data_IF_057585366756
#
_entry.id   IF_057585366756
#
_cell.length_a   1.000
_cell.length_b   1.000
_cell.length_c   1.000
_cell.angle_alpha   90.00
_cell.angle_beta   90.00
_cell.angle_gamma   90.00
#
_symmetry.space_group_name_H-M   'P 1'
#
loop_
_entity.id
_entity.type
_entity.pdbx_description
1 polymer ?
#
# COMPACT_ATOMS: atom_id res chain seq x y z
N UNK A 1 -14.18 -5.07 24.25
CA UNK A 1 -14.17 -4.77 23.30
C UNK A 1 -13.75 -5.52 21.84
N UNK A 2 -14.65 -6.56 21.32
CA UNK A 2 -13.67 -7.57 20.10
C UNK A 2 -13.50 -6.29 18.87
N UNK A 3 -12.85 -5.28 18.67
CA UNK A 3 -12.50 -4.74 17.46
C UNK A 3 -13.22 -5.10 16.14
N UNK A 4 -13.53 -5.03 15.47
CA UNK A 4 -14.34 -5.73 14.36
C UNK A 4 -13.12 -5.50 13.13
N UNK A 5 -12.33 -6.33 12.53
CA UNK A 5 -11.14 -6.17 11.72
C UNK A 5 -12.23 -6.73 9.99
N UNK A 6 -12.09 -5.52 9.67
CA UNK A 6 -12.25 -5.31 7.90
C UNK A 6 -10.99 -5.64 7.18
N UNK A 7 -10.91 -6.31 5.81
CA UNK A 7 -10.14 -6.94 5.20
C UNK A 7 -10.22 -5.21 4.08
N UNK A 8 -9.27 -4.82 4.28
CA UNK A 8 -8.78 -3.66 3.76
C UNK A 8 -8.23 -3.67 2.11
N UNK A 9 -7.24 -4.90 1.62
CA UNK A 9 -6.80 -5.31 0.57
C UNK A 9 -5.71 -6.02 0.96
N UNK A 10 -4.91 -6.26 0.15
CA UNK A 10 -3.62 -6.68 -0.32
C UNK A 10 -2.23 -6.00 0.03
N UNK A 11 -1.38 -5.95 1.16
CA UNK A 11 -0.10 -5.35 0.81
C UNK A 11 1.23 -6.96 0.51
N UNK A 12 1.97 -5.96 -0.23
CA UNK A 12 3.03 -6.60 -0.89
C UNK A 12 4.24 -7.08 0.19
N UNK A 13 4.63 -8.31 0.06
CA UNK A 13 5.63 -8.04 1.17
C UNK A 13 7.10 -9.16 0.47
N UNK A 14 8.18 -9.19 1.48
CA UNK A 14 9.57 -9.29 0.97
C UNK A 14 9.99 -10.20 2.40
N UNK A 15 9.94 -11.59 2.38
CA UNK A 15 10.76 -12.67 3.20
C UNK A 15 11.95 -12.59 2.67
N UNK A 16 13.17 -12.50 3.99
CA UNK A 16 14.65 -12.37 3.71
C UNK A 16 14.96 -14.11 3.78
N UNK A 17 14.17 -14.88 4.48
CA UNK A 17 14.31 -16.49 4.51
C UNK A 17 13.82 -17.05 3.95
N UNK A 18 13.13 -16.48 3.07
CA UNK A 18 12.37 -17.44 1.52
C UNK A 18 11.20 -18.09 2.32
N UNK A 19 10.86 -19.55 2.14
CA UNK A 19 9.48 -20.80 3.14
C UNK A 19 9.91 -20.43 4.29
N UNK A 20 10.87 -19.97 5.08
CA UNK A 20 11.47 -20.63 6.67
C UNK A 20 10.67 -19.19 7.69
N UNK A 21 10.89 -19.46 8.39
CA UNK A 21 9.89 -18.40 9.62
C UNK A 21 11.00 -17.04 9.88
N UNK A 22 11.09 -16.29 9.55
CA UNK A 22 11.41 -14.87 9.20
C UNK A 22 10.22 -14.06 9.41
N UNK A 23 10.51 -12.76 9.97
CA UNK A 23 9.31 -11.78 10.35
C UNK A 23 9.53 -11.20 8.46
N UNK A 24 8.29 -11.01 7.80
CA UNK A 24 8.69 -10.64 6.45
C UNK A 24 8.79 -9.02 6.29
N UNK A 25 8.79 -8.16 5.71
CA UNK A 25 8.98 -7.11 5.35
C UNK A 25 7.79 -6.39 4.38
N UNK A 26 7.38 -4.98 4.60
CA UNK A 26 6.78 -4.72 3.33
C UNK A 26 7.64 -4.29 2.30
N UNK A 27 6.96 -4.57 1.26
CA UNK A 27 7.79 -4.05 0.26
C UNK A 27 7.43 -2.24 0.12
N UNK A 28 6.17 -1.84 -0.01
CA UNK A 28 5.62 -0.64 -0.23
C UNK A 28 4.35 -0.42 0.88
N UNK A 29 4.21 1.19 1.35
CA UNK A 29 3.14 1.50 2.30
C UNK A 29 1.59 1.23 1.59
N UNK A 30 1.51 0.59 0.11
CA UNK A 30 0.44 0.70 -0.77
C UNK A 30 -0.31 -0.53 -0.95
N UNK A 31 -1.17 0.04 -0.20
CA UNK A 31 -2.39 -1.50 -0.55
C UNK A 31 -2.90 -2.03 -1.85
N UNK A 32 -3.02 -2.77 -2.57
CA UNK A 32 -3.60 -3.40 -3.57
C UNK A 32 -4.83 -4.13 -3.43
N UNK A 33 -5.66 -4.29 -4.94
CA UNK A 33 -6.49 -5.66 -5.03
C UNK A 33 -5.59 -6.80 -4.71
N UNK A 34 -5.78 -8.07 -4.53
CA UNK A 34 -5.37 -9.57 -4.70
C UNK A 34 -4.69 -9.12 -6.26
N UNK A 35 -5.08 -9.19 -7.28
CA UNK A 35 -4.84 -9.52 -8.95
C UNK A 35 -3.80 -8.38 -8.85
N UNK A 36 -3.93 -7.36 -8.45
CA UNK A 36 -2.39 -6.17 -8.77
C UNK A 36 -1.46 -6.73 -7.64
N UNK A 37 -1.75 -6.99 -6.44
CA UNK A 37 -0.80 -7.55 -6.07
C UNK A 37 0.28 -8.77 -6.42
N UNK A 38 -0.51 -9.91 -6.62
CA UNK A 38 -0.22 -11.01 -7.53
C UNK A 38 0.78 -10.68 -8.92
N UNK A 39 -0.13 -9.81 -9.75
CA UNK A 39 0.69 -8.99 -10.69
C UNK A 39 2.68 -8.72 -10.60
N UNK A 40 2.46 -7.80 -9.80
CA UNK A 40 3.19 -7.07 -8.65
C UNK A 40 4.31 -7.86 -8.43
N UNK A 41 4.28 -8.88 -8.05
CA UNK A 41 4.88 -10.40 -7.16
C UNK A 41 5.46 -10.95 -8.35
N UNK A 42 4.62 -11.25 -9.35
CA UNK A 42 5.44 -12.01 -10.54
C UNK A 42 6.42 -11.08 -11.15
N UNK A 43 6.10 -9.74 -11.25
CA UNK A 43 7.13 -9.03 -11.81
C UNK A 43 8.12 -8.78 -11.46
N UNK A 44 8.04 -8.98 -10.04
CA UNK A 44 9.40 -8.84 -8.91
C UNK A 44 10.12 -10.32 -9.08
N UNK A 45 9.51 -11.27 -9.07
CA UNK A 45 10.05 -12.47 -9.16
C UNK A 45 10.97 -12.66 -10.39
N UNK A 46 10.18 -12.12 -11.70
CA UNK A 46 11.00 -12.34 -13.07
C UNK A 46 12.14 -11.05 -12.56
N UNK A 47 12.35 -10.37 -11.97
CA UNK A 47 13.62 -9.48 -11.60
C UNK A 47 14.67 -9.83 -10.90
N UNK A 48 14.16 -10.21 -9.88
CA UNK A 48 14.83 -10.51 -8.49
C UNK A 48 14.38 -11.97 -7.91
N UNK A 49 14.85 -13.13 -9.06
CA UNK A 49 14.15 -14.40 -8.72
C UNK A 49 15.04 -15.15 -7.45
N UNK A 50 15.96 -14.36 -6.34
CA UNK A 50 16.61 -14.79 -5.54
C UNK A 50 16.16 -14.61 -4.32
N UNK A 51 14.68 -13.23 -4.49
CA UNK A 51 14.36 -12.90 -3.41
C UNK A 51 13.16 -13.48 -3.45
N UNK A 52 12.36 -13.70 -2.14
CA UNK A 52 11.12 -14.28 -1.94
C UNK A 52 9.98 -13.44 -1.76
N UNK A 53 8.66 -12.99 -2.33
CA UNK A 53 8.03 -12.54 -2.51
C UNK A 53 6.35 -12.96 -2.04
N UNK A 54 5.93 -12.02 -1.32
CA UNK A 54 4.32 -12.87 -1.28
C UNK A 54 3.27 -11.60 -1.01
N UNK A 55 1.97 -11.77 -1.20
CA UNK A 55 0.77 -11.36 -1.26
C UNK A 55 -0.27 -11.60 0.48
N UNK A 56 -0.47 -10.74 1.04
CA UNK A 56 -1.24 -11.12 2.57
C UNK A 56 -2.00 -10.09 2.96
N UNK A 57 -2.82 -10.60 3.35
CA UNK A 57 -4.45 -9.90 3.38
C UNK A 57 -3.75 -8.77 4.55
N UNK A 58 -4.65 -7.32 4.37
CA UNK A 58 -4.54 -6.54 5.44
C UNK A 58 -6.06 -6.04 6.17
N UNK A 59 -5.65 -6.40 6.95
CA UNK A 59 -7.06 -5.84 8.05
C UNK A 59 -6.93 -4.63 8.90
N UNK A 60 -7.78 -3.56 9.15
CA UNK A 60 -7.65 -2.58 9.87
C UNK A 60 -9.43 -2.17 11.19
N UNK A 61 -8.70 -2.20 12.45
CA UNK A 61 -10.12 -2.30 13.11
C UNK A 61 -10.98 -1.11 12.58
N UNK A 62 -12.08 -1.82 12.31
CA UNK A 62 -13.50 -0.67 11.86
C UNK A 62 -13.41 0.53 12.97
N UNK A 63 -13.28 0.87 14.21
CA UNK A 63 -13.42 1.64 14.58
C UNK A 63 -12.69 2.64 14.54
N UNK A 64 -10.65 2.66 14.15
CA UNK A 64 -9.88 3.54 13.39
C UNK A 64 -10.54 3.54 12.39
N UNK A 65 -11.07 3.68 11.29
CA UNK A 65 -11.54 3.55 10.18
C UNK A 65 -12.58 5.09 10.33
N UNK A 66 -13.70 4.67 11.22
CA UNK A 66 -14.31 5.99 11.55
C UNK A 66 -13.75 7.12 12.67
N UNK A 67 -12.69 7.14 13.08
CA UNK A 67 -11.50 8.32 13.46
C UNK A 67 -11.07 8.61 13.10
N UNK A 68 -10.47 8.48 12.13
CA UNK A 68 -9.49 9.20 10.72
C UNK A 68 -10.75 10.03 9.43
N UNK A 69 -11.95 9.42 9.74
CA UNK A 69 -12.83 10.14 8.67
C UNK A 69 -12.46 12.06 9.64
N UNK A 70 -13.17 11.79 11.25
CA UNK A 70 -13.42 12.86 11.92
C UNK A 70 -12.39 13.34 11.83
N UNK A 71 -10.83 13.22 11.70
CA UNK A 71 -10.08 14.10 12.20
C UNK A 71 -9.23 14.59 10.65
N UNK A 72 -9.87 13.96 9.80
CA UNK A 72 -9.22 14.37 8.09
C UNK A 72 -9.35 16.24 8.41
N UNK A 73 -8.41 17.04 8.59
CA UNK A 73 -8.27 18.09 7.98
C UNK A 73 -8.67 18.60 6.75
N UNK A 74 -9.86 19.31 6.35
CA UNK A 74 -9.33 19.75 4.85
C UNK A 74 -8.22 20.33 4.53
N UNK A 75 -7.89 19.66 3.56
CA UNK A 75 -7.08 20.10 2.95
C UNK A 75 -6.65 21.54 2.33
N UNK A 76 -6.15 22.61 3.02
CA UNK A 76 -5.97 24.00 2.72
C UNK A 76 -6.39 24.30 1.31
N UNK A 77 -7.04 25.02 0.40
CA UNK A 77 -7.27 25.38 -0.83
C UNK A 77 -5.86 26.59 -0.99
N UNK A 78 -4.89 25.71 -1.37
CA UNK A 78 -3.29 26.84 -2.00
C UNK A 78 -4.19 27.13 -3.01
N UNK A 79 -4.12 28.23 -3.28
CA UNK A 79 -4.28 29.06 -4.33
C UNK A 79 -3.45 28.51 -5.58
N UNK A 80 -3.78 28.33 -6.67
CA UNK A 80 -2.84 27.50 -7.74
C UNK A 80 -2.29 28.43 -8.43
N UNK A 81 -1.09 28.27 -8.08
CA UNK A 81 0.14 29.04 -9.28
C UNK A 81 0.13 29.05 -10.21
N UNK A 82 -0.21 29.96 -11.14
CA UNK A 82 -0.51 29.98 -12.67
C UNK A 82 0.59 29.86 -12.85
N UNK A 83 0.79 28.58 -13.63
CA UNK A 83 1.78 27.81 -14.19
C UNK A 83 2.29 29.13 -15.62
N UNK A 84 3.39 29.08 -15.90
CA UNK A 84 3.80 30.41 -16.96
C UNK A 84 3.59 29.81 -18.18
N UNK A 85 2.60 30.45 -18.96
CA UNK A 85 2.17 30.12 -20.69
C UNK A 85 3.58 30.01 -21.21
N UNK A 86 3.90 28.49 -21.71
CA UNK A 86 4.60 28.53 -22.86
C UNK A 86 4.86 29.41 -23.54
N UNK A 87 5.53 30.70 -23.96
CA UNK A 87 5.27 31.40 -25.44
C UNK A 87 6.24 30.27 -25.84
N UNK A 88 5.93 29.79 -27.09
CA UNK A 88 6.58 28.82 -28.64
C UNK A 88 6.84 29.94 -29.27
N UNK A 89 8.38 30.30 -29.41
CA UNK A 89 9.42 31.20 -30.19
C UNK A 89 8.68 29.93 -31.31
#
# INVERSE_FOLDING_TARGET
MAGHMVLIGWALWVSPCGSDSCDALPVTETIFTQEQCISRKDYLESKRPNLYFLCGEVYRDSNEITAEEKHAIPAPHLPLRTLPERLSR
#
